data_IF_440540088993
#
_entry.id   IF_440540088993
#
_cell.length_a   1.000
_cell.length_b   1.000
_cell.length_c   1.000
_cell.angle_alpha   90.00
_cell.angle_beta   90.00
_cell.angle_gamma   90.00
#
_symmetry.space_group_name_H-M   'P 1'
#
loop_
_entity.id
_entity.type
_entity.pdbx_description
1 polymer ?
#
# COMPACT_ATOMS: atom_id res chain seq x y z
N UNK A 1 -7.39 10.72 60.46
CA UNK A 1 -8.49 10.58 59.59
C UNK A 1 -8.50 11.13 58.49
N UNK A 2 -8.73 10.40 57.33
CA UNK A 2 -9.15 11.35 55.89
C UNK A 2 -10.32 11.05 55.57
N UNK A 3 -10.84 12.20 54.78
CA UNK A 3 -12.34 12.35 54.26
C UNK A 3 -12.13 12.68 53.51
N UNK A 4 -12.97 11.16 52.77
CA UNK A 4 -13.22 10.97 51.35
C UNK A 4 -14.14 12.17 51.04
N UNK A 5 -13.61 12.94 49.85
CA UNK A 5 -14.30 14.49 48.72
C UNK A 5 -15.60 13.59 48.53
N UNK A 6 -15.34 12.97 47.63
CA UNK A 6 -16.72 12.16 46.83
C UNK A 6 -16.46 10.46 46.37
N UNK A 7 -17.48 9.85 46.67
CA UNK A 7 -17.32 7.82 46.55
C UNK A 7 -17.59 7.74 44.79
N UNK A 8 -17.74 8.52 44.33
CA UNK A 8 -17.88 8.15 42.46
C UNK A 8 -16.99 8.92 42.01
N UNK A 9 -15.20 8.89 42.52
CA UNK A 9 -14.25 8.79 41.39
C UNK A 9 -13.73 7.59 41.10
N UNK A 10 -14.14 7.04 39.79
CA UNK A 10 -13.29 5.90 40.25
C UNK A 10 -11.96 5.69 39.20
N UNK A 11 -10.92 6.52 40.11
CA UNK A 11 -9.74 6.47 39.44
C UNK A 11 -9.45 5.12 38.23
N UNK A 12 -9.81 5.12 37.04
CA UNK A 12 -9.33 3.99 35.79
C UNK A 12 -7.88 3.92 35.85
N UNK A 13 -7.20 3.18 36.67
CA UNK A 13 -5.44 3.23 36.47
C UNK A 13 -5.33 2.06 35.31
N UNK A 14 -5.32 2.16 34.28
CA UNK A 14 -4.91 1.43 33.24
C UNK A 14 -3.43 0.87 33.36
N UNK A 15 -2.80 -0.25 33.89
CA UNK A 15 -1.55 -0.67 33.72
C UNK A 15 -1.58 -1.63 32.48
N UNK A 16 -0.06 -1.66 31.70
CA UNK A 16 0.09 -2.11 30.84
C UNK A 16 1.51 -3.06 31.37
N UNK A 17 1.09 -4.62 31.25
CA UNK A 17 2.02 -5.59 32.16
C UNK A 17 2.75 -6.34 30.89
N UNK A 18 3.87 -6.05 30.20
CA UNK A 18 4.76 -6.56 29.54
C UNK A 18 5.10 -8.46 30.06
N UNK A 19 4.41 -9.46 29.29
CA UNK A 19 4.62 -10.90 29.46
C UNK A 19 6.22 -11.34 29.42
N UNK A 20 6.79 -12.24 29.78
CA UNK A 20 7.72 -13.04 29.21
C UNK A 20 7.62 -13.44 27.81
N UNK A 21 8.26 -13.77 26.44
CA UNK A 21 8.27 -14.45 25.32
C UNK A 21 7.43 -15.71 25.26
N UNK A 22 7.56 -16.63 26.03
CA UNK A 22 6.60 -17.97 26.42
C UNK A 22 5.95 -17.86 27.13
N UNK A 23 5.17 -17.02 27.96
CA UNK A 23 4.12 -16.65 28.74
C UNK A 23 2.48 -17.12 27.82
N UNK A 24 2.06 -17.86 28.20
CA UNK A 24 0.75 -18.14 27.28
C UNK A 24 -0.10 -16.51 28.16
N UNK A 25 -0.45 -15.33 27.28
CA UNK A 25 -1.15 -14.40 27.37
C UNK A 25 -2.45 -14.68 28.38
N UNK A 26 -3.21 -15.49 27.42
CA UNK A 26 -4.54 -15.74 27.85
C UNK A 26 -4.81 -16.54 29.32
N UNK A 27 -4.06 -17.72 29.31
CA UNK A 27 -4.04 -17.58 31.14
C UNK A 27 -3.37 -17.23 31.91
N UNK A 28 -2.77 -16.17 31.72
CA UNK A 28 -2.62 -15.43 32.57
C UNK A 28 -3.97 -13.74 32.40
N UNK A 29 -4.22 -13.73 31.18
CA UNK A 29 -5.32 -13.02 31.54
C UNK A 29 -6.38 -13.32 32.26
N UNK A 30 -6.88 -14.57 32.66
CA UNK A 30 -7.76 -15.43 32.57
C UNK A 30 -7.59 -15.00 34.51
N UNK A 31 -5.92 -15.17 34.78
CA UNK A 31 -5.49 -15.36 36.02
C UNK A 31 -5.89 -13.66 36.97
N UNK A 32 -5.36 -12.63 36.05
CA UNK A 32 -5.84 -11.15 36.62
C UNK A 32 -7.13 -10.90 36.76
N UNK A 33 -7.79 -11.47 35.57
CA UNK A 33 -9.25 -10.97 35.91
C UNK A 33 -10.16 -11.72 37.14
N UNK A 34 -9.42 -12.60 37.59
CA UNK A 34 -10.06 -13.27 39.15
C UNK A 34 -9.58 -12.55 40.36
N UNK A 35 -8.64 -11.54 40.05
CA UNK A 35 -8.30 -10.50 41.13
C UNK A 35 -9.55 -9.55 41.55
N UNK A 36 -9.46 -9.34 42.79
CA UNK A 36 -10.26 -8.50 43.69
C UNK A 36 -9.88 -7.13 43.21
N UNK A 37 -10.83 -6.07 42.20
CA UNK A 37 -10.55 -4.97 41.87
C UNK A 37 -10.18 -4.48 40.43
N UNK A 38 -10.18 -5.51 39.89
CA UNK A 38 -10.06 -5.53 38.46
C UNK A 38 -11.28 -5.90 37.67
N UNK A 39 -11.54 -4.96 36.81
CA UNK A 39 -12.91 -4.42 36.18
C UNK A 39 -13.17 -4.85 34.56
N UNK A 40 -11.32 -5.05 34.15
CA UNK A 40 -11.27 -5.68 32.28
C UNK A 40 -9.78 -5.44 32.48
N UNK A 41 -9.86 -6.99 31.74
CA UNK A 41 -8.33 -7.14 31.22
C UNK A 41 -8.27 -7.87 29.78
N UNK A 42 -7.45 -6.66 29.06
CA UNK A 42 -7.13 -6.67 27.61
C UNK A 42 -6.39 -8.30 27.41
N UNK A 43 -5.79 -8.75 26.77
CA UNK A 43 -4.60 -9.75 26.66
C UNK A 43 -4.58 -9.52 24.47
N UNK A 44 -3.50 -9.68 24.24
CA UNK A 44 -3.46 -9.12 22.99
C UNK A 44 -3.43 -10.69 22.41
N UNK A 45 -3.30 -11.70 23.24
CA UNK A 45 -3.17 -13.19 22.42
C UNK A 45 -4.89 -13.40 22.20
N UNK A 46 -6.22 -13.28 23.31
CA UNK A 46 -7.22 -13.55 22.81
C UNK A 46 -7.78 -12.24 22.08
N UNK A 47 -7.30 -11.13 22.08
CA UNK A 47 -7.80 -10.12 20.65
C UNK A 47 -6.64 -10.92 19.43
N UNK A 48 -6.05 -11.38 18.86
CA UNK A 48 -5.51 -11.70 18.57
C UNK A 48 -6.53 -13.18 17.35
N UNK A 49 -7.10 -14.14 18.71
CA UNK A 49 -7.90 -15.14 18.65
C UNK A 49 -9.18 -14.70 17.90
N UNK A 50 -9.49 -13.55 18.65
CA UNK A 50 -10.66 -13.57 18.44
C UNK A 50 -10.41 -12.54 17.40
N UNK A 51 -9.99 -12.17 16.57
CA UNK A 51 -9.43 -11.32 15.16
C UNK A 51 -9.71 -12.71 14.46
N UNK A 52 -8.73 -13.36 14.72
CA UNK A 52 -8.75 -14.07 13.23
C UNK A 52 -9.88 -15.65 13.28
N UNK A 53 -10.47 -15.55 14.22
CA UNK A 53 -12.08 -16.86 14.40
C UNK A 53 -12.80 -15.68 14.13
N UNK A 54 -13.18 -14.34 14.66
CA UNK A 54 -14.46 -13.49 14.19
C UNK A 54 -14.69 -13.07 12.21
N UNK A 55 -14.89 -13.61 11.29
CA UNK A 55 -15.62 -13.55 10.31
C UNK A 55 -16.07 -11.51 10.21
N UNK A 56 -16.49 -11.19 11.03
CA UNK A 56 -17.14 -9.98 10.91
C UNK A 56 -15.60 -8.63 11.14
N UNK A 57 -14.52 -9.25 11.93
CA UNK A 57 -13.68 -8.35 12.18
C UNK A 57 -12.08 -8.86 10.88
N UNK A 58 -11.80 -9.74 10.95
CA UNK A 58 -11.03 -10.36 9.51
C UNK A 58 -11.61 -9.77 7.68
N UNK A 59 -12.94 -10.13 7.77
CA UNK A 59 -13.98 -9.53 6.54
C UNK A 59 -13.14 -8.56 6.28
N UNK A 60 -13.10 -7.38 6.56
CA UNK A 60 -12.73 -6.23 6.50
C UNK A 60 -11.60 -6.17 5.82
N UNK A 61 -10.15 -6.60 6.41
CA UNK A 61 -8.63 -6.63 5.93
C UNK A 61 -9.20 -6.84 4.70
N UNK A 62 -9.87 -8.13 4.84
CA UNK A 62 -9.49 -9.16 3.07
C UNK A 62 -10.55 -8.33 1.95
N UNK A 63 -11.51 -7.58 2.18
CA UNK A 63 -12.20 -6.59 1.55
C UNK A 63 -10.87 -5.43 1.17
N UNK A 64 -10.30 -4.64 2.28
CA UNK A 64 -9.18 -4.10 1.94
C UNK A 64 -8.01 -4.16 0.67
N UNK A 65 -7.41 -5.45 1.18
CA UNK A 65 -7.17 -6.19 -0.14
C UNK A 65 -6.84 -6.50 -1.35
N UNK A 66 -8.33 -6.97 -1.24
CA UNK A 66 -8.97 -7.09 -2.59
C UNK A 66 -9.34 -5.67 -3.38
N UNK A 67 -9.79 -4.63 -2.75
CA UNK A 67 -9.67 -3.46 -3.15
C UNK A 67 -8.52 -2.83 -3.72
N UNK A 68 -7.44 -3.22 -2.81
CA UNK A 68 -5.49 -2.46 -3.88
C UNK A 68 -5.26 -3.16 -5.43
N UNK A 69 -5.94 -4.60 -5.17
CA UNK A 69 -6.26 -5.36 -6.21
C UNK A 69 -6.54 -4.71 -6.99
N UNK A 70 -7.93 -4.76 -7.22
CA UNK A 70 -9.23 -3.84 -8.12
C UNK A 70 -8.34 -1.88 -8.49
N UNK A 71 -8.25 -1.45 -7.25
CA UNK A 71 -7.12 -0.27 -7.33
C UNK A 71 -5.88 -0.14 -8.19
N UNK A 72 -5.40 -1.03 -8.04
CA UNK A 72 -3.94 -1.72 -8.93
C UNK A 72 -3.98 -1.72 -11.03
N UNK A 73 -5.12 -2.30 -10.76
CA UNK A 73 -5.74 -3.36 -12.08
C UNK A 73 -6.17 -1.84 -12.65
N UNK A 74 -7.11 -0.63 -12.10
CA UNK A 74 -7.38 -0.32 -12.93
C UNK A 74 -6.56 1.06 -13.19
N UNK A 75 -5.53 1.49 -12.39
CA UNK A 75 -4.55 2.24 -12.39
C UNK A 75 -3.86 1.60 -13.56
N UNK A 76 -3.42 0.32 -13.50
CA UNK A 76 -2.95 -0.30 -14.54
C UNK A 76 -3.42 -0.01 -16.31
N UNK A 77 -4.80 -0.24 -16.53
CA UNK A 77 -5.28 0.29 -17.77
C UNK A 77 -5.34 1.96 -17.70
N UNK A 78 -5.71 2.88 -16.65
CA UNK A 78 -5.23 4.11 -16.86
C UNK A 78 -4.00 4.93 -17.39
N UNK A 79 -2.87 4.08 -17.15
CA UNK A 79 -1.80 4.23 -17.30
C UNK A 79 -0.98 3.77 -18.65
N UNK A 80 -1.46 2.40 -18.96
CA UNK A 80 -2.04 2.36 -21.06
C UNK A 80 -2.42 2.85 -21.54
N UNK A 81 -3.67 3.38 -21.03
CA UNK A 81 -4.33 4.27 -21.79
C UNK A 81 -4.05 5.44 -22.29
N UNK A 82 -3.42 6.50 -21.19
CA UNK A 82 -2.96 7.65 -21.54
C UNK A 82 -1.24 7.65 -22.11
N UNK A 83 -0.67 6.57 -22.13
CA UNK A 83 0.67 6.42 -22.44
C UNK A 83 0.32 6.12 -23.83
N UNK A 84 -0.76 5.45 -24.08
CA UNK A 84 -1.37 5.25 -25.88
C UNK A 84 -1.39 6.16 -26.29
N UNK A 85 -2.56 7.09 -25.97
CA UNK A 85 -2.96 8.16 -26.47
C UNK A 85 -1.94 9.13 -27.10
N UNK A 86 -0.77 9.84 -25.87
CA UNK A 86 0.61 10.28 -25.73
C UNK A 86 1.15 10.07 -26.92
N UNK A 87 1.42 8.40 -26.93
CA UNK A 87 2.02 8.27 -28.41
C UNK A 87 2.00 8.23 -30.18
N UNK A 88 0.47 7.90 -29.52
CA UNK A 88 -0.79 8.79 -30.78
C UNK A 88 -0.32 9.98 -31.32
N UNK A 89 -0.85 11.07 -30.15
CA UNK A 89 -0.61 12.70 -30.62
C UNK A 89 1.27 12.72 -30.82
N UNK A 90 1.95 12.12 -30.65
CA UNK A 90 3.55 12.24 -31.10
C UNK A 90 3.88 11.47 -32.42
N UNK A 91 3.08 10.91 -33.05
CA UNK A 91 3.07 10.08 -34.30
C UNK A 91 4.55 10.72 -35.47
N UNK A 92 3.64 12.15 -35.54
CA UNK A 92 4.42 12.78 -36.77
C UNK A 92 5.98 12.67 -36.14
N UNK A 93 6.36 12.94 -34.91
CA UNK A 93 7.76 12.98 -34.27
C UNK A 93 8.55 11.82 -34.69
N UNK A 94 7.51 10.37 -33.82
CA UNK A 94 8.25 9.43 -34.41
C UNK A 94 8.38 9.23 -35.71
N UNK A 95 7.48 9.28 -36.82
CA UNK A 95 7.75 9.00 -37.87
C UNK A 95 8.33 9.95 -38.58
N UNK A 96 8.92 10.84 -38.16
CA UNK A 96 9.98 11.91 -38.44
C UNK A 96 11.56 11.79 -38.13
N UNK A 97 11.67 10.79 -36.85
CA UNK A 97 12.57 9.97 -36.33
C UNK A 97 12.99 8.90 -37.19
N UNK A 98 12.46 7.80 -37.96
CA UNK A 98 12.27 6.92 -38.53
C UNK A 98 12.75 7.67 -39.90
N UNK A 99 12.53 8.47 -40.67
CA UNK A 99 12.38 8.90 -41.49
C UNK A 99 14.25 9.84 -41.82
N UNK A 100 14.56 10.12 -40.92
CA UNK A 100 15.60 10.46 -40.70
C UNK A 100 16.84 9.41 -40.55
N UNK A 101 16.66 7.80 -40.84
CA UNK A 101 17.33 6.82 -40.68
C UNK A 101 17.68 6.16 -39.35
N UNK A 102 16.76 6.43 -38.16
CA UNK A 102 17.12 6.20 -36.81
C UNK A 102 16.02 4.54 -36.83
N UNK A 103 16.77 3.62 -36.49
CA UNK A 103 16.44 2.04 -36.15
C UNK A 103 14.88 2.25 -35.35
N UNK A 104 13.99 1.30 -35.83
CA UNK A 104 13.15 1.23 -34.77
C UNK A 104 13.47 0.72 -33.12
N UNK A 105 14.38 0.19 -33.39
CA UNK A 105 15.28 -0.10 -31.79
C UNK A 105 14.94 1.09 -31.10
N UNK A 106 16.00 1.77 -31.56
CA UNK A 106 16.74 3.23 -31.21
C UNK A 106 15.54 3.93 -31.05
N UNK A 107 14.58 4.24 -32.06
CA UNK A 107 13.45 4.74 -31.75
C UNK A 107 12.41 4.61 -30.29
N UNK A 108 12.41 3.06 -30.35
CA UNK A 108 11.88 2.60 -28.97
C UNK A 108 12.41 2.75 -28.00
N UNK A 109 14.36 2.86 -27.86
CA UNK A 109 14.64 3.00 -26.49
C UNK A 109 14.59 4.59 -26.47
N UNK A 110 14.96 5.27 -27.32
CA UNK A 110 14.51 6.54 -27.02
C UNK A 110 13.10 7.34 -26.29
N UNK A 111 11.89 6.46 -26.69
CA UNK A 111 10.71 6.77 -25.99
C UNK A 111 10.98 6.20 -24.59
N UNK A 112 11.05 5.09 -24.55
CA UNK A 112 11.35 4.13 -23.34
C UNK A 112 12.70 5.49 -22.26
N UNK A 113 13.30 5.94 -22.71
CA UNK A 113 14.25 6.39 -21.59
C UNK A 113 13.59 7.62 -21.12
N UNK A 114 13.18 8.20 -22.23
CA UNK A 114 12.11 9.43 -21.93
C UNK A 114 10.99 8.89 -20.92
N UNK A 115 9.72 8.00 -21.13
CA UNK A 115 9.03 7.90 -20.05
C UNK A 115 9.35 6.90 -18.80
N UNK A 116 10.61 6.77 -18.52
CA UNK A 116 11.60 6.31 -17.59
C UNK A 116 12.12 7.50 -16.76
N UNK A 117 12.23 8.70 -17.31
CA UNK A 117 11.98 9.42 -16.13
C UNK A 117 10.87 10.13 -15.59
N UNK A 118 9.83 10.07 -16.28
CA UNK A 118 8.35 9.99 -15.70
C UNK A 118 7.89 9.24 -14.32
N UNK A 119 8.15 7.58 -15.08
CA UNK A 119 7.88 6.99 -13.76
C UNK A 119 8.94 6.99 -12.78
N UNK A 120 10.25 7.12 -12.93
CA UNK A 120 11.21 7.50 -12.02
C UNK A 120 10.01 8.09 -10.94
N UNK A 121 10.08 9.86 -11.27
CA UNK A 121 9.33 10.93 -10.65
C UNK A 121 7.81 10.61 -10.37
N UNK A 122 7.17 9.60 -10.53
CA UNK A 122 5.71 9.38 -10.16
C UNK A 122 6.26 8.06 -9.22
N UNK A 123 6.78 7.22 -9.17
CA UNK A 123 6.90 6.41 -8.37
C UNK A 123 8.10 6.90 -6.81
N UNK A 124 8.77 8.25 -7.40
CA UNK A 124 9.33 8.96 -5.51
C UNK A 124 8.35 9.88 -5.28
N UNK A 125 7.15 10.60 -6.26
CA UNK A 125 6.29 11.41 -5.96
C UNK A 125 4.97 10.49 -4.92
N UNK A 126 4.66 9.42 -5.33
CA UNK A 126 3.70 7.97 -4.59
C UNK A 126 4.06 7.20 -3.60
N UNK A 127 4.91 6.65 -3.74
CA UNK A 127 5.77 6.51 -2.52
C UNK A 127 6.35 7.52 -1.16
N UNK A 128 6.50 8.47 -1.72
CA UNK A 128 6.14 9.56 -0.27
C UNK A 128 4.76 10.35 -0.29
N UNK A 129 4.04 10.28 -0.81
CA UNK A 129 2.64 10.06 -0.57
C UNK A 129 1.75 9.06 0.55
N UNK A 130 2.11 8.07 -0.11
CA UNK A 130 1.74 6.82 1.01
C UNK A 130 2.38 6.74 2.49
N UNK A 131 3.80 7.16 1.91
CA UNK A 131 4.68 7.28 3.49
C UNK A 131 3.85 8.25 4.46
N UNK A 132 3.65 9.14 4.08
CA UNK A 132 2.65 10.42 4.45
C UNK A 132 1.18 9.89 5.19
N UNK A 133 0.56 9.18 4.20
CA UNK A 133 -0.82 8.66 4.57
C UNK A 133 -0.45 7.37 5.62
N UNK A 134 0.24 6.95 5.27
CA UNK A 134 0.55 5.93 6.36
C UNK A 134 0.90 6.58 8.25
N UNK A 135 1.92 7.60 7.94
CA UNK A 135 2.00 8.67 9.65
C UNK A 135 1.03 9.26 9.84
N UNK A 136 0.20 9.52 8.37
CA UNK A 136 -0.84 10.35 8.98
C UNK A 136 -1.67 9.69 9.91
N UNK A 137 -1.81 8.40 9.82
CA UNK A 137 -3.47 7.18 9.70
C UNK A 137 -2.73 6.92 11.29
N UNK A 138 -1.19 6.31 11.24
CA UNK A 138 -0.42 6.12 12.82
C UNK A 138 -1.37 7.29 13.59
N UNK A 139 -0.92 8.65 13.17
CA UNK A 139 -1.10 9.89 14.00
C UNK A 139 -2.69 9.89 14.66
N UNK A 140 -3.28 9.33 13.53
CA UNK A 140 -4.79 9.32 14.11
C UNK A 140 -5.42 8.87 15.37
N UNK A 141 -4.44 7.27 15.24
CA UNK A 141 -5.18 6.13 16.22
C UNK A 141 -4.51 5.84 17.14
N UNK A 142 -3.05 7.05 17.00
CA UNK A 142 -2.17 7.76 18.33
C UNK A 142 -3.40 8.37 19.20
N UNK A 143 -4.14 9.44 18.75
CA UNK A 143 -5.42 9.65 19.33
C UNK A 143 -6.44 9.38 20.14
N UNK A 144 -6.83 8.43 18.98
CA UNK A 144 -7.84 7.19 19.36
C UNK A 144 -7.66 6.43 21.13
N UNK A 145 -6.37 6.34 20.74
CA UNK A 145 -6.06 5.22 22.02
C UNK A 145 -4.65 5.43 22.45
N UNK A 146 -4.50 6.21 22.93
CA UNK A 146 -3.06 7.16 23.59
C UNK A 146 -2.26 5.95 24.74
N UNK A 147 -2.81 4.81 24.95
CA UNK A 147 -1.55 3.77 25.41
C UNK A 147 -0.97 3.00 24.77
N UNK A 148 -1.75 2.57 23.51
CA UNK A 148 -0.85 2.14 22.65
C UNK A 148 -0.41 2.45 21.06
N UNK A 149 0.41 2.82 21.25
CA UNK A 149 1.44 3.07 20.15
C UNK A 149 1.76 2.81 18.93
N UNK A 150 0.90 2.82 17.85
CA UNK A 150 1.24 1.78 16.82
C UNK A 150 2.00 2.05 15.72
N UNK A 151 3.30 1.04 15.54
CA UNK A 151 3.86 1.23 14.90
C UNK A 151 3.45 0.79 13.07
N UNK A 152 4.30 1.86 11.98
CA UNK A 152 4.13 1.09 10.57
C UNK A 152 5.67 0.22 10.89
N UNK A 153 5.02 -0.84 10.59
CA UNK A 153 5.85 -2.16 10.32
C UNK A 153 5.35 -2.68 8.81
N UNK A 154 6.65 -2.71 7.80
CA UNK A 154 6.60 -3.38 6.53
C UNK A 154 6.67 -4.47 6.52
N UNK A 155 5.57 -5.77 6.68
CA UNK A 155 5.95 -6.73 6.50
C UNK A 155 6.83 -7.52 5.32
N UNK A 156 7.21 -8.56 5.18
CA UNK A 156 7.86 -9.11 3.81
C UNK A 156 6.65 -9.26 2.76
N UNK A 157 5.46 -9.66 3.06
CA UNK A 157 4.56 -9.68 2.29
C UNK A 157 3.97 -8.55 1.83
N UNK A 158 3.92 -6.96 2.24
CA UNK A 158 3.50 -6.31 1.94
C UNK A 158 4.16 -5.53 1.06
N UNK A 159 6.00 -5.54 1.20
CA UNK A 159 6.85 -5.17 -0.34
C UNK A 159 6.91 -6.32 -1.19
N UNK A 160 6.63 -7.41 -1.14
CA UNK A 160 6.08 -8.31 -2.19
C UNK A 160 4.89 -7.59 -3.07
N UNK A 161 3.58 -7.38 -2.31
CA UNK A 161 2.36 -6.91 -3.06
C UNK A 161 2.62 -5.56 -3.72
N UNK A 162 3.69 -4.74 -2.82
CA UNK A 162 4.07 -3.17 -3.54
C UNK A 162 4.71 -3.39 -4.38
N UNK A 163 5.58 -4.32 -4.69
CA UNK A 163 6.64 -4.45 -5.73
C UNK A 163 5.99 -4.62 -7.22
N UNK A 164 5.23 -6.27 -6.45
CA UNK A 164 4.27 -6.24 -7.98
C UNK A 164 3.27 -5.40 -8.70
N UNK A 165 2.85 -4.76 -7.88
CA UNK A 165 1.87 -3.44 -8.29
C UNK A 165 3.01 -2.89 -9.02
N UNK A 166 4.24 -2.14 -8.36
CA UNK A 166 5.09 -1.34 -9.41
C UNK A 166 5.37 -2.10 -10.74
N UNK A 167 5.50 -2.91 -10.45
CA UNK A 167 6.14 -4.04 -11.82
C UNK A 167 4.83 -3.47 -12.84
N UNK A 168 3.57 -4.16 -12.31
CA UNK A 168 2.08 -4.16 -13.10
C UNK A 168 2.11 -2.68 -13.85
N UNK A 169 2.27 -1.22 -13.05
CA UNK A 169 2.24 0.00 -13.49
C UNK A 169 3.38 0.21 -14.55
N UNK A 170 4.56 -0.19 -14.24
CA UNK A 170 5.64 -0.20 -15.04
C UNK A 170 5.36 -0.91 -16.61
N UNK A 171 5.54 -1.89 -16.56
CA UNK A 171 4.62 -2.91 -17.69
C UNK A 171 3.62 -2.03 -18.57
N UNK A 172 2.55 -1.33 -17.31
CA UNK A 172 1.65 -0.98 -18.41
C UNK A 172 1.84 0.23 -18.77
N UNK A 173 2.74 0.74 -18.64
CA UNK A 173 3.02 2.03 -19.21
C UNK A 173 4.61 1.80 -20.32
N UNK A 174 5.36 0.50 -20.38
CA UNK A 174 5.69 0.16 -21.39
C UNK A 174 5.81 -0.55 -22.80
N UNK A 175 4.36 -1.31 -22.37
CA UNK A 175 3.30 -2.52 -23.31
C UNK A 175 3.01 -1.46 -24.76
N UNK A 176 2.18 -0.35 -24.21
CA UNK A 176 1.81 0.23 -25.67
C UNK A 176 3.02 1.14 -26.17
N UNK A 177 3.88 1.48 -25.48
CA UNK A 177 5.31 2.04 -26.42
C UNK A 177 5.55 1.12 -27.58
N UNK A 178 5.88 -0.06 -27.03
CA UNK A 178 6.58 -0.82 -27.92
C UNK A 178 5.39 -1.41 -28.63
N UNK A 179 4.01 -1.76 -28.43
CA UNK A 179 3.45 -1.87 -29.81
C UNK A 179 3.27 -1.16 -30.15
N UNK A 180 2.88 0.49 -30.26
CA UNK A 180 2.96 1.37 -30.99
C UNK A 180 3.76 2.05 -32.16
N UNK A 181 5.13 1.79 -31.67
CA UNK A 181 6.61 1.73 -32.16
C UNK A 181 6.55 0.42 -33.53
N UNK A 182 6.00 -0.62 -33.02
CA UNK A 182 5.90 -1.87 -34.08
C UNK A 182 5.00 -1.66 -35.03
N UNK A 183 3.90 -0.96 -34.64
CA UNK A 183 2.58 -1.13 -35.50
C UNK A 183 2.87 0.57 -36.75
N UNK A 184 4.06 1.11 -36.16
CA UNK A 184 4.15 2.32 -36.95
C UNK A 184 5.26 1.48 -38.28
N UNK A 185 6.27 0.62 -38.00
CA UNK A 185 7.31 0.00 -38.79
C UNK A 185 6.76 -0.33 -39.56
N UNK A 186 5.14 -1.06 -39.17
CA UNK A 186 4.68 -2.26 -40.46
C UNK A 186 4.42 -1.52 -41.75
N UNK A 187 3.71 -0.17 -40.98
CA UNK A 187 3.28 0.29 -41.95
C UNK A 187 3.66 1.18 -42.84
N UNK A 188 4.98 1.90 -42.55
CA UNK A 188 6.56 2.27 -43.69
C UNK A 188 6.77 1.42 -44.41
N UNK A 189 6.81 0.15 -44.37
CA UNK A 189 7.40 -0.92 -45.16
C UNK A 189 5.96 -1.16 -46.52
N UNK A 190 4.87 -0.87 -46.01
CA UNK A 190 3.86 -1.13 -46.96
C UNK A 190 3.57 0.22 -48.48
N UNK A 191 4.83 1.04 -48.02
CA UNK A 191 4.55 2.59 -48.99
C UNK A 191 5.91 2.52 -49.82
N UNK A 192 6.65 1.61 -49.38
CA UNK A 192 7.65 1.85 -50.02
C UNK A 192 7.72 0.97 -51.22
#
# INVERSE_FOLDING_TARGET
MYECVNKTVSAMAKILVRLNPEADGEEIAENIRDLEGVEWVVSVDEQLRFRDENILISGPLNIMRLGVFFAALAASVGVALVTFVTMQERRKEITLLMVRGLSLKQVVATLLAENLTVLLIAYGMGGFVGYLIDRGNVAAMNVASPLVAPRVIFPPEALLTLTLIGLLLASSAVIPIIVMAFLYSSKLVWRV
#
